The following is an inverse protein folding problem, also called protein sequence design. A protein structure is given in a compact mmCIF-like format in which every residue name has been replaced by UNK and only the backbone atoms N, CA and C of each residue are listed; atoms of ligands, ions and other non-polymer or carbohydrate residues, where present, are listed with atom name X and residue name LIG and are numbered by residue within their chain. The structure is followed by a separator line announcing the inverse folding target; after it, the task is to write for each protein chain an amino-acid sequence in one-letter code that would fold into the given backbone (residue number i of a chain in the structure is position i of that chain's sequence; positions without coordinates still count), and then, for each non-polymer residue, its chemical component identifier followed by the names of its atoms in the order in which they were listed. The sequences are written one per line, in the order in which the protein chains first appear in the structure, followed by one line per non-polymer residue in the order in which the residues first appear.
data_IF_104226339185
#
_entry.id   IF_104226339185
#
_cell.length_a   1.000
_cell.length_b   1.000
_cell.length_c   1.000
_cell.angle_alpha   90.00
_cell.angle_beta   90.00
_cell.angle_gamma   90.00
#
_symmetry.space_group_name_H-M   'P 1'
#
loop_
_entity.id
_entity.type
_entity.pdbx_description
1 polymer ?
#
# COMPACT_ATOMS: atom_id res chain seq x y z
N UNK A 1 3.84 -42.77 6.22
CA UNK A 1 5.68 -42.13 6.96
C UNK A 1 5.53 -41.37 5.54
N UNK A 2 5.39 -40.02 5.56
CA UNK A 2 5.33 -39.45 4.69
C UNK A 2 6.81 -38.45 4.49
N UNK A 3 7.17 -39.13 3.07
CA UNK A 3 8.56 -38.81 2.68
C UNK A 3 8.83 -37.11 2.79
N UNK A 4 9.35 -36.39 3.62
CA UNK A 4 9.68 -35.14 4.13
C UNK A 4 10.54 -34.81 2.29
N UNK A 5 10.21 -33.92 1.71
CA UNK A 5 11.03 -33.21 0.91
C UNK A 5 12.66 -32.72 0.91
N UNK A 6 13.70 -33.28 0.59
CA UNK A 6 14.70 -32.71 0.89
C UNK A 6 15.18 -31.11 1.34
N UNK A 7 14.63 -30.76 0.73
CA UNK A 7 14.47 -29.22 1.07
C UNK A 7 14.01 -28.79 2.62
N UNK A 8 13.17 -29.58 3.25
CA UNK A 8 12.71 -29.05 4.52
C UNK A 8 13.27 -29.24 5.40
N UNK A 9 13.90 -30.92 5.64
CA UNK A 9 14.83 -30.82 6.47
C UNK A 9 16.14 -29.98 6.55
N UNK A 10 16.47 -29.49 5.43
CA UNK A 10 17.68 -28.74 5.85
C UNK A 10 17.38 -27.20 5.95
N UNK A 11 15.97 -26.27 5.79
CA UNK A 11 15.71 -25.59 6.42
C UNK A 11 15.27 -25.94 7.89
N UNK A 12 14.78 -27.05 8.24
CA UNK A 12 14.62 -27.36 9.85
C UNK A 12 16.24 -27.60 10.66
N UNK A 13 17.49 -27.64 9.43
CA UNK A 13 18.08 -28.09 10.44
C UNK A 13 19.12 -26.98 10.38
N UNK A 14 18.76 -25.83 9.28
CA UNK A 14 19.27 -24.28 9.57
C UNK A 14 18.54 -23.60 10.53
N UNK A 15 17.24 -23.84 10.95
CA UNK A 15 16.68 -23.41 12.10
C UNK A 15 16.94 -23.48 13.42
N UNK A 16 17.49 -24.62 13.34
CA UNK A 16 17.50 -25.57 14.65
C UNK A 16 19.53 -25.21 15.06
N UNK A 17 19.69 -25.03 13.96
CA UNK A 17 21.48 -24.48 13.81
C UNK A 17 21.64 -23.17 14.84
N UNK A 18 20.74 -22.35 13.77
CA UNK A 18 20.58 -20.91 14.21
C UNK A 18 19.98 -20.48 15.49
N UNK A 19 18.85 -21.14 16.31
CA UNK A 19 18.26 -21.47 17.29
C UNK A 19 19.77 -21.65 18.55
N UNK A 20 20.13 -22.72 18.51
CA UNK A 20 21.39 -23.40 19.14
C UNK A 20 22.58 -23.23 19.19
N UNK A 21 23.15 -22.28 17.90
CA UNK A 21 24.42 -21.96 17.77
C UNK A 21 23.99 -20.02 17.73
N UNK A 22 23.18 -19.12 18.09
CA UNK A 22 22.53 -18.32 18.21
C UNK A 22 24.32 -17.54 18.80
N UNK A 23 24.35 -16.54 17.68
CA UNK A 23 25.26 -15.02 17.54
C UNK A 23 25.09 -14.71 18.91
N UNK A 24 25.64 -14.76 20.13
CA UNK A 24 25.43 -13.55 21.12
C UNK A 24 25.33 -12.63 20.63
N UNK A 25 26.27 -11.70 19.78
CA UNK A 25 26.59 -10.54 19.50
C UNK A 25 25.17 -9.94 18.10
N UNK A 26 24.48 -11.23 17.91
CA UNK A 26 23.31 -10.79 16.82
C UNK A 26 22.45 -10.70 17.55
N UNK A 27 22.36 -9.01 17.84
CA UNK A 27 20.96 -8.92 18.40
C UNK A 27 20.40 -8.40 17.48
N UNK A 28 18.81 -7.90 17.31
CA UNK A 28 18.02 -7.51 16.66
C UNK A 28 18.59 -6.39 15.71
N UNK A 29 19.11 -5.20 16.65
CA UNK A 29 19.65 -4.05 16.46
C UNK A 29 21.29 -4.22 15.95
N UNK A 30 22.05 -5.28 16.12
CA UNK A 30 23.34 -5.54 14.99
C UNK A 30 22.72 -6.19 13.76
N UNK A 31 21.91 -7.48 13.52
CA UNK A 31 21.42 -8.05 12.58
C UNK A 31 19.86 -7.27 11.46
N UNK A 32 19.39 -6.28 12.31
CA UNK A 32 18.73 -5.23 11.47
C UNK A 32 18.46 -3.75 12.70
N UNK A 33 19.70 -2.72 12.49
CA UNK A 33 19.43 -1.70 12.88
C UNK A 33 18.26 -1.31 12.59
N UNK A 34 17.70 -0.48 13.53
CA UNK A 34 16.20 0.26 13.54
C UNK A 34 14.85 -0.40 13.42
N UNK A 35 14.82 -1.91 13.10
CA UNK A 35 14.00 -2.75 12.95
C UNK A 35 12.80 -2.04 13.72
N UNK A 36 12.70 -2.08 14.71
CA UNK A 36 11.66 -1.57 15.72
C UNK A 36 11.52 0.08 15.70
N UNK A 37 12.26 0.76 15.17
CA UNK A 37 11.74 1.85 14.79
C UNK A 37 11.01 2.24 14.19
N UNK A 38 10.49 3.43 13.83
CA UNK A 38 9.19 4.01 12.99
C UNK A 38 9.77 4.11 11.48
N UNK A 39 9.58 3.84 10.35
CA UNK A 39 10.28 3.92 9.35
C UNK A 39 9.99 5.32 8.63
N UNK A 40 11.06 5.82 8.44
CA UNK A 40 11.10 6.92 7.92
C UNK A 40 11.45 7.51 6.82
N UNK A 41 11.98 6.61 5.91
CA UNK A 41 11.86 6.60 4.41
C UNK A 41 11.26 5.43 4.06
N UNK A 42 10.54 5.42 2.51
CA UNK A 42 10.00 4.60 2.18
C UNK A 42 10.81 3.13 2.04
N UNK A 43 10.46 1.96 2.50
CA UNK A 43 10.73 0.63 2.57
C UNK A 43 9.69 -0.38 2.73
N UNK A 44 9.92 -1.46 1.45
CA UNK A 44 9.20 -2.08 0.69
C UNK A 44 8.66 -3.66 1.32
N UNK A 45 7.49 -3.74 1.21
CA UNK A 45 6.71 -4.73 2.51
C UNK A 45 6.55 -5.87 1.73
N UNK A 46 7.75 -7.06 2.18
CA UNK A 46 8.13 -8.57 1.73
C UNK A 46 6.94 -9.39 2.09
N UNK A 47 6.24 -9.22 2.44
CA UNK A 47 4.88 -10.08 2.96
C UNK A 47 3.98 -10.36 1.90
N UNK A 48 2.89 -11.41 2.18
CA UNK A 48 2.33 -11.92 1.11
C UNK A 48 1.56 -10.89 0.44
N UNK A 49 1.02 -10.45 -0.82
CA UNK A 49 -0.20 -9.77 -1.45
C UNK A 49 -1.45 -10.34 -0.40
N UNK A 50 -1.99 -9.07 -0.26
CA UNK A 50 -3.60 -9.41 0.34
C UNK A 50 -4.53 -8.73 -0.25
N UNK A 51 -5.81 -9.27 -0.34
CA UNK A 51 -7.11 -8.93 -1.22
C UNK A 51 -7.25 -7.34 -0.89
N UNK A 52 -7.75 -6.48 -1.14
CA UNK A 52 -8.51 -5.23 -0.86
C UNK A 52 -9.60 -5.63 -0.17
N UNK A 53 -9.65 -4.85 0.86
CA UNK A 53 -10.82 -4.76 1.94
C UNK A 53 -11.35 -3.58 1.94
N UNK A 54 -12.36 -3.50 1.03
CA UNK A 54 -13.22 -2.14 1.17
C UNK A 54 -14.14 -2.00 2.78
N UNK A 55 -14.03 -1.12 3.22
CA UNK A 55 -15.19 -0.66 4.38
C UNK A 55 -16.31 -1.09 3.86
N UNK A 56 -17.34 -1.81 4.84
CA UNK A 56 -18.75 -2.22 5.18
C UNK A 56 -19.06 -0.36 5.13
N UNK A 57 -19.87 0.50 4.56
CA UNK A 57 -19.99 1.60 5.09
C UNK A 57 -21.31 1.95 5.90
N UNK A 58 -22.14 0.31 6.05
CA UNK A 58 -22.86 0.44 7.15
C UNK A 58 -22.08 0.39 8.68
N UNK A 59 -20.97 0.09 8.52
CA UNK A 59 -20.14 0.01 10.21
C UNK A 59 -19.94 1.79 10.26
N UNK A 60 -19.70 2.77 9.48
CA UNK A 60 -19.24 3.83 9.64
C UNK A 60 -20.02 4.74 10.25
N UNK A 61 -21.60 4.88 10.70
CA UNK A 61 -22.56 5.23 11.54
C UNK A 61 -22.91 6.74 11.07
N UNK A 62 -23.12 6.80 9.66
CA UNK A 62 -23.66 8.01 9.32
C UNK A 62 -25.02 7.61 8.40
N UNK A 63 -25.63 6.67 8.88
CA UNK A 63 -27.01 6.67 8.64
C UNK A 63 -27.87 7.29 9.68
N UNK A 64 -28.79 8.12 9.26
CA UNK A 64 -29.92 8.27 9.61
C UNK A 64 -30.17 9.72 9.68
N UNK A 65 -28.88 11.03 9.61
CA UNK A 65 -28.94 11.94 9.61
C UNK A 65 -30.16 12.46 7.82
N UNK A 66 -30.88 13.58 7.89
CA UNK A 66 -31.44 13.94 6.68
C UNK A 66 -30.67 14.17 5.85
N UNK A 67 -29.76 15.17 6.02
CA UNK A 67 -28.43 15.98 5.12
C UNK A 67 -26.84 15.41 5.36
N UNK A 68 -26.40 15.32 4.71
CA UNK A 68 -24.87 15.42 4.61
C UNK A 68 -24.25 16.49 5.80
N UNK A 69 -24.59 17.46 5.70
CA UNK A 69 -24.59 18.76 6.67
C UNK A 69 -25.25 18.93 7.90
N UNK A 70 -25.87 17.69 8.50
CA UNK A 70 -26.23 17.28 9.70
C UNK A 70 -25.32 16.55 10.33
N UNK A 71 -24.65 15.75 9.66
CA UNK A 71 -23.64 14.68 10.42
C UNK A 71 -22.88 15.57 11.38
N UNK A 72 -22.73 15.04 12.57
CA UNK A 72 -21.66 15.72 13.19
C UNK A 72 -20.03 15.68 12.83
N UNK A 73 -19.45 16.51 13.42
CA UNK A 73 -17.76 16.25 12.50
C UNK A 73 -17.60 15.21 13.53
N UNK A 74 -17.83 15.26 14.90
CA UNK A 74 -16.80 13.58 15.36
C UNK A 74 -17.65 12.45 14.88
N UNK A 75 -18.55 12.50 14.00
CA UNK A 75 -18.67 11.31 13.95
C UNK A 75 -18.44 11.19 11.81
N UNK A 76 -18.35 12.34 11.52
CA UNK A 76 -17.28 12.18 10.47
C UNK A 76 -16.00 12.04 10.70
N UNK A 77 -15.27 12.68 11.73
CA UNK A 77 -13.89 12.55 11.47
C UNK A 77 -13.56 10.67 11.81
N UNK A 78 -14.58 10.36 12.81
CA UNK A 78 -14.65 8.68 13.16
C UNK A 78 -14.56 8.04 11.56
N UNK A 79 -15.85 8.09 10.92
CA UNK A 79 -15.56 7.52 9.85
C UNK A 79 -14.40 7.54 8.91
N UNK A 80 -14.17 8.97 9.03
CA UNK A 80 -12.89 9.09 8.09
C UNK A 80 -11.65 8.22 8.52
N UNK A 81 -11.50 8.30 9.85
CA UNK A 81 -10.55 7.73 10.43
C UNK A 81 -10.37 5.80 10.11
N UNK A 82 -11.70 5.70 10.35
CA UNK A 82 -11.97 4.22 10.07
C UNK A 82 -11.76 3.85 8.21
N UNK A 83 -12.47 4.65 7.76
CA UNK A 83 -11.95 4.29 6.38
C UNK A 83 -10.09 4.48 5.43
N UNK A 84 -9.22 5.30 6.50
CA UNK A 84 -8.04 5.41 6.22
C UNK A 84 -7.61 4.62 6.76
N UNK A 85 -7.90 3.89 8.27
CA UNK A 85 -6.83 2.82 8.99
C UNK A 85 -7.16 1.25 7.78
N UNK A 86 -8.55 1.45 6.96
CA UNK A 86 -8.50 0.21 6.55
C UNK A 86 -7.87 0.06 5.05
N UNK A 87 -8.57 1.31 4.89
CA UNK A 87 -8.18 1.34 2.99
C UNK A 87 -6.93 2.17 2.74
N UNK A 88 -6.68 2.74 3.38
CA UNK A 88 -5.05 3.72 3.63
C UNK A 88 -3.79 3.05 2.94
N UNK A 89 -3.06 3.79 1.88
CA UNK A 89 -3.90 5.01 1.11
C UNK A 89 -4.56 5.21 0.12
N UNK A 90 -5.77 5.71 0.30
CA UNK A 90 -6.85 6.06 -0.37
C UNK A 90 -6.69 7.14 -1.18
N UNK A 91 -7.68 7.08 -2.04
CA UNK A 91 -8.42 8.26 -3.21
C UNK A 91 -9.28 8.94 -2.86
N UNK A 92 -9.22 10.07 -2.62
CA UNK A 92 -10.54 11.23 -1.86
C UNK A 92 -11.34 10.71 -2.75
N UNK A 93 -11.51 10.43 -4.18
CA UNK A 93 -12.85 10.21 -4.52
C UNK A 93 -13.12 8.71 -3.48
N UNK A 94 -12.46 7.62 -3.60
CA UNK A 94 -13.07 6.46 -2.90
C UNK A 94 -13.12 6.63 -1.34
N UNK A 95 -12.45 7.39 -0.80
CA UNK A 95 -12.63 7.64 0.57
C UNK A 95 -14.50 8.74 0.49
N UNK A 96 -14.56 9.19 0.23
CA UNK A 96 -15.54 10.35 -0.42
C UNK A 96 -16.84 9.09 -1.03
N UNK A 97 -16.65 8.20 -1.69
CA UNK A 97 -17.50 6.80 -2.09
C UNK A 97 -18.21 6.49 -1.10
N UNK A 98 -17.45 5.87 -0.26
CA UNK A 98 -17.37 5.35 1.30
C UNK A 98 -18.56 6.64 2.41
N UNK A 99 -18.25 7.01 2.37
CA UNK A 99 -18.94 8.24 3.28
C UNK A 99 -19.87 8.58 2.91
N UNK A 100 -20.17 8.96 1.55
CA UNK A 100 -21.35 8.94 0.57
C UNK A 100 -22.66 7.93 0.65
N UNK A 101 -21.93 6.58 0.88
CA UNK A 101 -22.78 5.45 0.56
C UNK A 101 -23.13 5.32 1.84
N UNK A 102 -22.75 5.49 3.11
CA UNK A 102 -23.12 5.06 4.55
C UNK A 102 -23.82 6.23 4.91
N UNK A 103 -24.05 7.56 4.43
CA UNK A 103 -25.04 8.67 4.59
C UNK A 103 -26.18 8.52 4.19
N UNK A 104 -26.34 7.29 2.75
CA UNK A 104 -27.72 7.23 1.80
C UNK A 104 -27.26 8.11 1.16
N UNK A 105 -26.34 9.00 0.65
CA UNK A 105 -26.05 10.48 -0.41
C UNK A 105 -25.92 9.52 -1.67
N UNK A 106 -26.19 10.15 -2.50
CA UNK A 106 -25.98 9.76 -3.94
C UNK A 106 -24.91 10.19 -4.98
N UNK A 107 -24.68 11.92 -4.38
CA UNK A 107 -23.87 12.62 -5.68
C UNK A 107 -23.08 13.15 -4.59
N UNK A 108 -22.14 13.68 -4.77
CA UNK A 108 -20.61 14.10 -4.22
C UNK A 108 -21.08 15.67 -4.86
N UNK A 109 -21.72 16.29 -3.91
CA UNK A 109 -21.74 18.05 -4.53
C UNK A 109 -20.63 18.50 -4.21
N UNK A 110 -20.25 19.71 -4.38
CA UNK A 110 -19.03 20.91 -4.44
C UNK A 110 -19.20 21.30 -2.82
N UNK A 111 -20.71 21.34 -1.87
CA UNK A 111 -20.71 21.65 -0.98
C UNK A 111 -20.12 19.99 0.00
N UNK A 112 -20.92 19.22 -0.20
CA UNK A 112 -20.39 18.40 0.87
C UNK A 112 -18.58 17.60 0.42
N UNK A 113 -17.92 17.86 -1.04
CA UNK A 113 -16.42 17.53 -1.18
C UNK A 113 -15.68 18.78 -0.32
N UNK A 114 -16.32 20.41 -0.26
CA UNK A 114 -15.67 21.18 0.55
C UNK A 114 -15.64 20.72 1.97
N UNK A 115 -16.84 20.64 2.36
CA UNK A 115 -16.56 19.65 4.07
C UNK A 115 -16.14 18.70 4.16
N UNK A 116 -15.60 17.16 3.52
CA UNK A 116 -15.09 16.43 3.85
C UNK A 116 -13.64 16.65 3.57
N UNK A 117 -13.22 17.67 2.57
CA UNK A 117 -11.78 18.30 2.70
C UNK A 117 -11.35 18.94 3.69
N UNK A 118 -12.53 19.73 4.18
CA UNK A 118 -12.05 20.96 5.84
C UNK A 118 -12.17 19.82 6.96
N UNK A 119 -12.58 18.22 7.21
CA UNK A 119 -12.45 17.31 7.47
C UNK A 119 -11.00 16.89 7.69
N UNK A 120 -10.66 16.43 6.32
CA UNK A 120 -9.16 16.14 6.37
C UNK A 120 -8.56 17.06 6.68
N UNK A 121 -8.69 18.56 6.51
CA UNK A 121 -7.32 19.10 7.25
C UNK A 121 -7.34 19.34 8.58
N UNK A 122 -8.71 19.10 9.55
CA UNK A 122 -8.76 19.24 10.85
C UNK A 122 -8.27 18.06 11.78
N UNK A 123 -8.07 17.03 10.85
CA UNK A 123 -6.91 15.85 11.59
C UNK A 123 -6.06 15.92 11.85
N UNK A 124 -5.39 15.87 12.67
CA UNK A 124 -3.93 16.16 12.91
C UNK A 124 -2.89 14.88 12.15
N UNK A 125 -3.21 13.42 12.35
CA UNK A 125 -2.83 12.78 11.67
C UNK A 125 -2.60 12.07 10.55
N UNK A 126 -3.79 12.41 9.79
CA UNK A 126 -3.90 12.18 8.46
C UNK A 126 -3.56 12.77 7.47
N UNK A 127 -2.53 13.24 6.66
CA UNK A 127 -2.09 13.71 5.45
C UNK A 127 -3.02 13.44 4.06
N UNK A 128 -3.46 14.48 3.94
CA UNK A 128 -4.07 14.67 2.62
C UNK A 128 -3.47 15.87 1.53
N UNK A 129 -2.79 15.28 0.51
CA UNK A 129 -1.72 15.40 -0.66
C UNK A 129 -2.42 14.96 -1.58
N UNK A 130 -1.83 15.48 -2.95
CA UNK A 130 -2.47 15.10 -4.15
C UNK A 130 -3.67 13.81 -4.43
N UNK A 131 -4.72 14.53 -3.98
CA UNK A 131 -5.75 13.94 -3.85
C UNK A 131 -6.01 12.42 -3.18
N UNK A 132 -4.61 12.24 -2.37
CA UNK A 132 -4.78 10.74 -1.33
C UNK A 132 -4.55 11.28 -0.31
N UNK A 133 -5.59 10.21 0.76
CA UNK A 133 -5.68 10.16 2.26
C UNK A 133 -4.54 9.39 2.66
N UNK A 134 -3.69 9.13 3.80
CA UNK A 134 -3.33 8.60 4.59
C UNK A 134 -2.81 8.46 5.66
N UNK A 135 -2.52 7.81 6.65
CA UNK A 135 -1.31 8.15 7.65
C UNK A 135 -0.25 8.20 7.22
N UNK A 136 0.67 8.90 7.68
CA UNK A 136 2.18 8.79 7.55
C UNK A 136 3.10 7.58 7.52
N UNK A 137 2.82 6.08 8.31
CA UNK A 137 3.10 4.87 7.78
C UNK A 137 2.31 4.24 6.61
N UNK A 138 1.56 4.51 6.76
CA UNK A 138 0.38 3.85 5.33
C UNK A 138 1.63 4.32 4.14
N UNK A 139 2.30 5.53 3.84
CA UNK A 139 2.82 5.75 3.06
C UNK A 139 4.00 5.15 2.60
N UNK A 140 4.61 5.83 4.06
CA UNK A 140 6.22 4.68 4.05
C UNK A 140 6.27 3.35 4.03
N UNK A 141 5.55 2.83 4.32
CA UNK A 141 4.99 0.94 4.51
C UNK A 141 4.07 0.80 3.59
N UNK A 142 4.17 0.68 2.47
CA UNK A 142 2.84 0.37 1.74
C UNK A 142 1.78 -0.82 1.97
N UNK A 143 0.63 -0.98 2.30
CA UNK A 143 0.36 -2.35 1.95
C UNK A 143 0.25 -2.77 0.66
N UNK A 144 0.47 -4.49 0.37
CA UNK A 144 0.57 -4.70 -0.96
C UNK A 144 -0.45 -5.68 -1.36
N UNK A 145 -1.60 -5.29 -2.16
CA UNK A 145 -2.95 -5.04 -1.98
C UNK A 145 -3.42 -5.98 -3.68
N UNK A 146 -4.12 -6.45 -3.44
CA UNK A 146 -4.77 -7.17 -4.90
C UNK A 146 -5.97 -6.83 -5.16
N UNK A 147 -6.11 -5.64 -6.25
CA UNK A 147 -7.56 -5.14 -6.16
C UNK A 147 -8.76 -5.37 -7.37
N UNK A 148 -8.45 -6.90 -7.40
CA UNK A 148 -9.72 -7.43 -8.14
C UNK A 148 -10.65 -7.63 -7.50
N UNK A 149 -10.92 -7.46 -6.01
CA UNK A 149 -11.92 -7.57 -5.27
C UNK A 149 -12.33 -6.41 -4.95
N UNK A 150 -11.62 -5.22 -5.28
CA UNK A 150 -11.67 -3.51 -4.68
C UNK A 150 -13.36 -3.42 -5.47
N UNK A 151 -14.35 -2.87 -4.95
CA UNK A 151 -15.15 -2.48 -6.00
C UNK A 151 -15.46 -1.53 -7.44
N UNK A 152 -15.97 -2.46 -8.45
CA UNK A 152 -15.80 -1.66 -9.98
C UNK A 152 -15.42 -0.39 -9.87
N UNK A 153 -16.53 0.33 -9.55
CA UNK A 153 -16.84 1.84 -9.26
C UNK A 153 -15.30 2.68 -8.85
N UNK A 154 -14.51 1.92 -7.84
CA UNK A 154 -13.52 2.27 -7.21
C UNK A 154 -12.02 1.76 -7.86
N UNK A 155 -12.27 0.80 -8.91
CA UNK A 155 -11.04 0.07 -8.69
C UNK A 155 -11.03 0.95 -10.20
N UNK A 156 -9.56 1.80 -9.90
CA UNK A 156 -9.60 2.57 -11.08
C UNK A 156 -7.66 2.27 -10.35
N UNK A 157 -7.18 2.11 -11.67
CA UNK A 157 -5.38 2.57 -11.49
C UNK A 157 -4.84 3.53 -10.98
N UNK A 158 -5.62 5.03 -11.35
CA UNK A 158 -5.22 6.03 -10.96
C UNK A 158 -5.98 6.30 -9.02
N UNK A 159 -6.44 5.26 -8.82
CA UNK A 159 -6.91 5.36 -7.36
C UNK A 159 -5.75 4.50 -6.62
N UNK A 160 -5.28 4.06 -6.92
CA UNK A 160 -3.76 3.12 -6.41
C UNK A 160 -2.81 4.15 -5.76
N UNK A 161 -2.43 4.47 -5.09
CA UNK A 161 -1.19 5.30 -4.68
C UNK A 161 0.02 5.10 -5.27
N UNK A 162 1.18 5.85 -5.57
CA UNK A 162 2.34 5.94 -5.73
C UNK A 162 2.78 5.24 -4.70
N UNK A 163 3.19 4.91 -3.82
CA UNK A 163 4.03 4.17 -3.06
C UNK A 163 3.23 3.04 -3.33
N UNK A 164 2.73 2.16 -3.44
CA UNK A 164 1.73 0.77 -3.69
C UNK A 164 2.13 0.55 -4.85
N UNK A 165 2.05 1.62 -6.12
CA UNK A 165 2.85 1.55 -7.23
C UNK A 165 4.59 1.06 -7.50
N UNK A 166 4.92 2.00 -6.09
CA UNK A 166 6.21 1.68 -6.15
C UNK A 166 6.68 -0.18 -5.38
N UNK A 167 5.93 -0.59 -4.66
CA UNK A 167 6.27 -1.81 -3.83
C UNK A 167 5.68 -2.50 -5.26
N UNK A 168 4.08 -2.40 -6.10
CA UNK A 168 4.63 -3.91 -6.84
C UNK A 168 5.74 -3.75 -8.18
N UNK A 169 5.77 -2.84 -8.26
CA UNK A 169 7.33 -2.90 -9.48
C UNK A 169 8.37 -3.41 -8.53
N UNK A 170 8.44 -2.79 -7.67
CA UNK A 170 9.82 -3.82 -6.85
C UNK A 170 9.40 -5.11 -6.99
N UNK A 171 8.36 -5.78 -6.31
CA UNK A 171 7.81 -6.80 -6.21
C UNK A 171 8.29 -7.38 -7.50
N UNK A 172 7.62 -7.28 -8.57
CA UNK A 172 7.97 -7.29 -10.04
C UNK A 172 9.79 -8.15 -10.37
N UNK A 173 10.28 -7.47 -9.58
CA UNK A 173 11.79 -7.72 -9.81
C UNK A 173 12.49 -8.28 -8.86
N UNK A 174 11.95 -8.01 -7.68
CA UNK A 174 12.40 -9.02 -6.37
C UNK A 174 11.50 -10.73 -6.34
N UNK A 175 10.50 -10.42 -6.61
CA UNK A 175 9.64 -11.99 -6.29
C UNK A 175 10.29 -12.70 -8.49
N UNK A 176 9.57 -11.63 -9.40
CA UNK A 176 9.51 -12.11 -10.51
C UNK A 176 10.81 -12.05 -11.21
N UNK A 177 12.01 -11.65 -11.04
CA UNK A 177 13.45 -11.78 -11.29
C UNK A 177 13.16 -10.92 -12.54
N UNK A 178 12.68 -9.98 -13.29
CA UNK A 178 12.68 -8.83 -14.21
C UNK A 178 13.39 -7.95 -14.68
N UNK A 179 14.37 -8.01 -15.53
CA UNK A 179 14.94 -6.99 -15.16
C UNK A 179 15.32 -5.61 -16.34
N UNK A 180 14.04 -5.87 -17.22
CA UNK A 180 13.73 -5.02 -17.83
C UNK A 180 12.47 -4.20 -17.80
N UNK A 181 12.49 -2.98 -17.69
CA UNK A 181 11.10 -2.11 -18.05
C UNK A 181 10.12 -2.17 -17.36
N UNK A 182 9.57 -2.28 -18.67
CA UNK A 182 8.57 -2.94 -19.58
C UNK A 182 7.96 -4.00 -19.02
N UNK A 183 8.63 -5.51 -18.81
CA UNK A 183 7.90 -6.38 -18.14
C UNK A 183 7.69 -6.29 -16.45
N UNK A 184 8.95 -5.44 -16.36
CA UNK A 184 8.82 -5.14 -14.64
C UNK A 184 7.12 -4.22 -14.48
N UNK A 185 6.88 -3.15 -15.28
CA UNK A 185 5.68 -2.32 -15.50
C UNK A 185 4.60 -2.99 -15.53
N UNK A 186 4.27 -3.82 -16.76
CA UNK A 186 3.08 -4.72 -17.18
C UNK A 186 3.12 -5.67 -15.58
N UNK A 187 4.21 -7.25 -15.46
CA UNK A 187 4.03 -7.46 -14.39
C UNK A 187 3.38 -7.52 -13.05
N UNK A 188 4.26 -6.01 -12.90
CA UNK A 188 4.00 -5.24 -11.44
C UNK A 188 2.19 -4.93 -11.34
N UNK A 189 1.39 -4.36 -12.29
CA UNK A 189 0.32 -4.07 -12.49
C UNK A 189 -0.57 -5.56 -12.26
N UNK A 190 -0.34 -6.13 -13.24
CA UNK A 190 -0.80 -7.87 -13.50
C UNK A 190 -1.21 -8.18 -12.30
N UNK A 191 0.14 -8.00 -11.40
CA UNK A 191 0.29 -9.18 -9.49
C UNK A 191 -0.94 -8.24 -9.07
N UNK A 192 -1.64 -6.99 -8.97
CA UNK A 192 -1.93 -6.55 -8.29
C UNK A 192 -3.66 -6.36 -8.44
N UNK A 193 -3.35 -7.17 -10.14
CA UNK A 193 -5.22 -7.01 -10.48
C UNK A 193 -5.58 -6.31 -11.47
N UNK A 194 -4.34 -5.23 -11.96
CA UNK A 194 -4.62 -4.34 -13.46
C UNK A 194 -4.42 -5.13 -14.69
N UNK A 195 -4.97 -6.16 -15.60
CA UNK A 195 -4.58 -6.55 -16.40
C UNK A 195 -3.65 -6.34 -17.96
N UNK A 196 -4.46 -5.05 -18.14
CA UNK A 196 -4.16 -4.01 -19.31
C UNK A 196 -2.81 -3.06 -19.26
N UNK A 197 -1.84 -3.32 -19.65
CA UNK A 197 -0.06 -2.38 -19.65
C UNK A 197 -0.76 -1.76 -21.11
N UNK A 198 -1.32 -0.12 -20.69
CA UNK A 198 -1.46 1.05 -21.60
C UNK A 198 -0.16 1.71 -22.04
N UNK A 199 -0.77 2.57 -22.99
CA UNK A 199 0.55 3.97 -22.93
C UNK A 199 0.07 4.90 -21.70
N UNK A 200 -0.85 5.10 -21.00
CA UNK A 200 -1.60 6.07 -19.69
C UNK A 200 -0.91 5.27 -18.75
N UNK A 201 -1.14 4.00 -18.51
CA UNK A 201 -0.79 3.39 -17.48
C UNK A 201 0.86 3.39 -17.74
N UNK A 202 2.14 2.92 -18.60
CA UNK A 202 3.25 3.11 -19.11
C UNK A 202 3.44 4.67 -18.11
N UNK A 203 2.80 5.86 -18.48
CA UNK A 203 3.18 7.16 -18.01
C UNK A 203 3.31 7.00 -16.91
N UNK A 204 1.63 6.47 -16.03
CA UNK A 204 1.18 6.51 -14.59
C UNK A 204 2.97 5.91 -13.23
N UNK A 205 2.93 4.48 -14.64
CA UNK A 205 4.24 4.25 -13.71
C UNK A 205 5.80 4.68 -13.73
N UNK A 206 6.10 5.56 -14.71
CA UNK A 206 7.26 6.15 -14.87
C UNK A 206 7.82 6.74 -13.32
N UNK A 207 6.62 7.55 -12.95
CA UNK A 207 7.38 8.16 -11.37
C UNK A 207 7.54 7.38 -10.44
N UNK A 208 6.71 6.23 -10.38
CA UNK A 208 7.01 5.19 -9.03
C UNK A 208 8.26 4.56 -9.48
N UNK A 209 8.30 4.34 -10.66
CA UNK A 209 9.64 3.37 -11.24
C UNK A 209 11.11 4.45 -10.74
N UNK A 210 11.02 5.46 -11.60
CA UNK A 210 11.84 6.90 -10.93
C UNK A 210 12.39 6.56 -9.69
N UNK A 211 11.28 6.63 -9.12
CA UNK A 211 10.94 7.14 -7.45
C UNK A 211 12.19 5.82 -6.65
N UNK A 212 11.53 4.65 -7.38
CA UNK A 212 12.89 3.84 -6.71
C UNK A 212 14.05 3.56 -7.00
N UNK A 213 14.52 3.89 -8.63
CA UNK A 213 15.84 4.63 -8.73
C UNK A 213 16.58 5.43 -7.70
N UNK A 214 15.74 6.91 -7.62
CA UNK A 214 16.30 7.60 -6.68
C UNK A 214 16.53 6.95 -4.97
N UNK A 215 15.69 6.27 -4.32
CA UNK A 215 15.93 5.71 -3.07
C UNK A 215 16.85 4.64 -3.40
N UNK A 216 17.68 4.51 -4.44
CA UNK A 216 18.76 3.42 -4.93
C UNK A 216 17.76 2.18 -4.02
N UNK A 217 16.34 1.61 -4.14
CA UNK A 217 15.74 0.56 -3.88
C UNK A 217 15.97 -0.37 -5.15
N UNK A 218 15.97 0.39 -6.57
CA UNK A 218 16.43 -0.75 -8.13
C UNK A 218 17.64 0.21 -7.70
N UNK A 219 18.19 -0.14 -9.04
CA UNK A 219 19.69 0.02 -9.61
C UNK A 219 19.58 -0.58 -11.01
N UNK A 220 20.36 0.43 -11.50
CA UNK A 220 20.77 -0.48 -12.92
C UNK A 220 22.13 -0.83 -12.76
N UNK A 221 22.27 -2.15 -13.66
CA UNK A 221 23.72 -3.13 -13.11
C UNK A 221 23.83 -3.98 -14.43
N UNK A 222 24.82 -3.78 -15.28
CA UNK A 222 25.14 -4.11 -16.58
C UNK A 222 24.12 -3.89 -17.58
N UNK A 223 23.03 -2.97 -17.15
CA UNK A 223 22.16 -2.75 -17.90
C UNK A 223 20.88 -3.24 -17.76
N UNK A 224 20.82 -4.00 -16.46
CA UNK A 224 19.38 -4.38 -16.30
C UNK A 224 19.07 -4.00 -15.31
N UNK A 225 17.57 -3.84 -14.89
CA UNK A 225 17.20 -3.56 -13.54
C UNK A 225 17.19 -4.85 -12.41
N UNK A 226 18.03 -4.55 -11.39
CA UNK A 226 18.30 -5.09 -10.22
C UNK A 226 17.76 -4.67 -8.76
N UNK A 227 17.69 -5.34 -7.78
CA UNK A 227 17.52 -4.94 -6.73
C UNK A 227 18.86 -3.97 -6.30
N UNK A 228 18.03 -2.94 -5.27
CA UNK A 228 19.57 -1.81 -5.18
C UNK A 228 19.89 -2.55 -3.24
N UNK A 229 20.79 -2.15 -3.24
CA UNK A 229 21.11 -2.50 -1.52
C UNK A 229 20.26 -2.25 -0.36
N UNK A 230 19.66 -0.74 -1.03
CA UNK A 230 19.26 0.08 0.33
C UNK A 230 17.47 -0.72 0.75
N UNK A 231 16.98 -1.71 -0.27
CA UNK A 231 15.89 -2.44 -0.04
C UNK A 231 16.13 -3.51 1.13
N UNK A 232 17.03 -3.71 1.47
CA UNK A 232 17.63 -4.95 2.57
C UNK A 232 18.00 -3.83 3.66
N UNK A 233 18.16 -2.81 3.67
CA UNK A 233 18.60 -1.77 4.88
C UNK A 233 17.48 -1.21 5.56
N UNK A 234 16.99 -1.19 6.72
CA UNK A 234 15.90 -0.35 8.16
C UNK A 234 16.47 0.20 8.36
#
# INVERSE_FOLDING_TARGET
MSEMTPGFDQVVWLHEMLIRQADPAASSEASHPGRLKPATEWQPRVSAITPYHAVDPAQLGLSGFRDFADIPDAALTAAIEQVVATEGPVHFDVLADRLLEAAGIKRLGRRIRARIQAQLQAINEINFDGGRVAYAEQMLVPPYRDWRTAPDKTRQLEYVSDAELMLALFRAVFDDRLTDEDSIMNTGLHNIGFIRFTERARSQLQKPLSRLYALEMLVIDNGNVAVGKKAFLR
#
